data_IF_092445461993
#
_entry.id   IF_092445461993
#
_cell.length_a   1.000
_cell.length_b   1.000
_cell.length_c   1.000
_cell.angle_alpha   90.00
_cell.angle_beta   90.00
_cell.angle_gamma   90.00
#
_symmetry.space_group_name_H-M   'P 1'
#
loop_
_entity.id
_entity.type
_entity.pdbx_description
1 polymer ?
#
# COMPACT_ATOMS: atom_id res chain seq x y z
N UNK A 1 9.04 -9.35 10.46
CA UNK A 1 8.42 -10.04 9.35
C UNK A 1 9.04 -9.20 7.91
N UNK A 2 9.89 -9.89 6.84
CA UNK A 2 10.02 -9.58 5.92
C UNK A 2 9.67 -8.69 4.97
N UNK A 3 10.16 -7.81 4.29
CA UNK A 3 10.02 -6.45 3.23
C UNK A 3 9.17 -7.36 1.98
N UNK A 4 9.45 -8.50 1.94
CA UNK A 4 8.59 -9.46 0.82
C UNK A 4 7.47 -9.36 1.17
N UNK A 5 6.85 -9.72 2.56
CA UNK A 5 5.59 -9.93 3.06
C UNK A 5 4.97 -8.70 3.31
N UNK A 6 5.16 -7.40 3.73
CA UNK A 6 4.68 -6.20 3.13
C UNK A 6 4.63 -5.86 1.74
N UNK A 7 5.28 -6.10 0.95
CA UNK A 7 5.17 -5.79 -0.68
C UNK A 7 3.84 -6.57 -1.28
N UNK A 8 3.75 -7.78 -0.74
CA UNK A 8 2.55 -8.77 -1.08
C UNK A 8 1.25 -8.54 -0.77
N UNK A 9 1.37 -7.74 0.50
CA UNK A 9 0.16 -6.54 1.18
C UNK A 9 -0.25 -5.95 0.60
N UNK A 10 0.53 -4.98 0.17
CA UNK A 10 0.24 -3.78 -0.77
C UNK A 10 -0.41 -4.18 -1.86
N UNK A 11 0.71 -5.01 -3.03
CA UNK A 11 -0.16 -5.00 -4.11
C UNK A 11 -1.58 -5.99 -4.10
N UNK A 12 -1.31 -6.94 -3.39
CA UNK A 12 -2.82 -6.94 -3.28
C UNK A 12 -4.07 -6.57 -2.68
N UNK A 13 -3.23 -5.27 -1.87
CA UNK A 13 -4.62 -3.97 -1.57
C UNK A 13 -5.08 -3.49 -2.79
N UNK A 14 -3.90 -3.04 -3.63
CA UNK A 14 -3.89 -2.19 -4.44
C UNK A 14 -4.50 -2.78 -5.48
N UNK A 15 -4.09 -4.29 -5.65
CA UNK A 15 -5.35 -5.21 -6.70
C UNK A 15 -7.09 -5.31 -6.26
N UNK A 16 -7.18 -5.04 -5.62
CA UNK A 16 -8.63 -5.04 -4.58
C UNK A 16 -9.18 -3.65 -4.46
N UNK A 17 -8.06 -2.79 -4.92
CA UNK A 17 -8.90 -1.48 -5.19
C UNK A 17 -9.22 -1.05 -6.42
N UNK A 18 -8.03 -1.36 -7.28
CA UNK A 18 -8.36 -1.40 -8.58
C UNK A 18 -9.59 -2.14 -9.24
N UNK A 19 -10.16 -3.07 -8.80
CA UNK A 19 -10.81 -4.29 -8.72
C UNK A 19 -12.53 -3.65 -8.53
N UNK A 20 -12.34 -2.77 -7.65
CA UNK A 20 -13.84 -1.90 -7.23
C UNK A 20 -13.62 -0.81 -7.66
N UNK A 21 -12.49 0.42 -8.05
CA UNK A 21 -12.33 1.47 -9.00
C UNK A 21 -12.40 1.57 -10.05
N UNK A 22 -11.88 -0.06 -10.78
CA UNK A 22 -11.69 0.09 -12.10
C UNK A 22 -10.79 1.08 -12.98
N UNK A 23 -9.56 1.67 -11.45
CA UNK A 23 -8.58 2.58 -11.43
C UNK A 23 -6.90 1.37 -11.32
N UNK A 24 -6.81 1.74 -12.93
CA UNK A 24 -5.16 1.08 -12.41
C UNK A 24 -3.90 2.01 -11.96
N UNK A 25 -4.45 3.18 -12.21
CA UNK A 25 -2.92 4.32 -11.79
C UNK A 25 -3.18 4.77 -10.73
N UNK A 26 -1.89 5.13 -9.59
CA UNK A 26 -1.95 5.43 -8.83
C UNK A 26 -1.43 6.47 -8.22
N UNK A 27 -1.54 7.64 -7.84
CA UNK A 27 -0.68 8.36 -6.90
C UNK A 27 -0.15 8.18 -5.86
N UNK A 28 1.63 8.95 -5.67
CA UNK A 28 2.47 8.47 -4.69
C UNK A 28 1.82 8.69 -3.26
N UNK A 29 0.71 9.59 -3.25
CA UNK A 29 -0.26 9.50 -1.76
C UNK A 29 -1.26 8.48 -1.57
N UNK A 30 -1.72 8.41 -2.88
CA UNK A 30 -2.62 7.10 -3.12
C UNK A 30 -1.91 5.77 -2.14
N UNK A 31 -0.47 5.18 -2.68
CA UNK A 31 0.25 4.43 -2.84
C UNK A 31 0.19 4.52 -0.72
N UNK A 32 0.74 5.82 -0.35
CA UNK A 32 1.18 6.25 0.45
C UNK A 32 -0.28 5.74 1.34
N UNK A 33 -1.23 6.02 1.10
CA UNK A 33 -2.54 5.95 1.93
C UNK A 33 -3.13 4.33 2.35
N UNK A 34 -2.52 3.71 0.84
CA UNK A 34 -3.27 2.09 0.84
C UNK A 34 -1.82 1.14 1.91
N UNK A 35 -1.27 1.91 2.04
CA UNK A 35 -0.07 1.17 2.61
C UNK A 35 -0.20 1.43 4.09
N UNK A 36 -0.49 2.55 4.45
CA UNK A 36 -0.79 3.01 5.60
C UNK A 36 -2.14 2.43 6.30
N UNK A 37 -3.05 1.87 5.45
CA UNK A 37 -4.74 1.18 5.96
C UNK A 37 -3.84 -0.16 5.78
N UNK A 38 -3.09 -0.56 5.05
CA UNK A 38 -2.29 -1.98 5.43
C UNK A 38 -1.51 -2.30 6.70
N UNK A 39 -0.87 -1.34 7.32
CA UNK A 39 -0.74 -1.45 8.72
C UNK A 39 -1.48 -1.77 9.99
N UNK A 40 -2.37 -1.13 9.39
CA UNK A 40 -3.94 -1.27 10.86
C UNK A 40 -4.78 -2.64 10.65
N UNK A 41 -4.80 -3.83 9.78
CA UNK A 41 -5.39 -4.60 9.84
C UNK A 41 -4.60 -6.65 9.81
N UNK A 42 -3.72 -6.47 10.49
CA UNK A 42 -3.11 -8.03 10.35
C UNK A 42 -4.14 -8.36 12.03
N UNK A 43 -4.97 -7.77 13.12
CA UNK A 43 -5.92 -8.54 13.84
C UNK A 43 -7.09 -7.76 13.65
N UNK A 44 -7.48 -8.55 12.87
CA UNK A 44 -8.87 -8.97 12.86
C UNK A 44 -9.60 -9.95 13.72
N UNK A 45 -8.93 -10.13 14.95
CA UNK A 45 -9.59 -10.45 16.06
C UNK A 45 -11.32 -9.22 16.07
N UNK A 46 -12.31 -9.81 16.71
CA UNK A 46 -13.89 -9.03 16.70
C UNK A 46 -13.38 -8.23 17.67
N UNK A 47 -14.07 -7.08 17.24
CA UNK A 47 -15.10 -6.01 18.15
C UNK A 47 -14.75 -4.96 18.81
N UNK A 48 -15.29 -4.13 18.25
CA UNK A 48 -15.56 -2.31 19.50
C UNK A 48 -14.82 -1.52 19.82
N UNK A 49 -14.71 -0.85 19.58
CA UNK A 49 -14.70 0.42 20.50
C UNK A 49 -14.12 1.84 19.71
N UNK A 50 -14.80 2.80 19.34
CA UNK A 50 -14.64 4.11 20.44
C UNK A 50 -13.21 5.16 20.09
N UNK A 51 -13.59 5.99 19.28
CA UNK A 51 -12.58 7.19 19.65
C UNK A 51 -11.48 7.19 19.96
N UNK A 52 -10.12 7.63 19.63
CA UNK A 52 -8.89 8.43 19.74
C UNK A 52 -8.73 8.95 18.45
N UNK A 53 -8.07 9.88 18.26
CA UNK A 53 -7.60 10.57 17.14
C UNK A 53 -6.17 9.51 16.95
N UNK A 54 -5.71 9.47 15.57
CA UNK A 54 -4.88 8.70 15.54
C UNK A 54 -3.50 9.56 15.94
N UNK A 55 -2.94 9.63 16.70
CA UNK A 55 -1.67 9.76 17.19
C UNK A 55 -0.69 8.83 15.75
N UNK A 56 -0.01 9.45 14.81
CA UNK A 56 1.24 9.34 14.03
C UNK A 56 2.48 8.47 14.48
N UNK A 57 1.33 7.29 14.80
CA UNK A 57 2.41 5.93 15.31
C UNK A 57 3.38 5.69 14.14
N UNK A 58 4.60 6.13 14.21
CA UNK A 58 5.55 5.91 13.57
C UNK A 58 5.82 4.13 13.64
N UNK A 59 5.76 3.79 12.75
CA UNK A 59 5.80 2.69 12.26
C UNK A 59 6.68 3.18 10.94
N UNK A 60 8.01 2.80 11.74
CA UNK A 60 9.43 2.78 11.29
C UNK A 60 9.43 3.02 9.67
N UNK A 61 9.86 4.16 9.55
CA UNK A 61 10.61 4.55 7.67
C UNK A 61 11.18 3.60 7.30
N UNK A 62 10.53 2.39 6.75
CA UNK A 62 11.18 1.42 5.68
C UNK A 62 10.61 1.67 4.23
N UNK A 63 11.98 2.25 3.89
CA UNK A 63 11.97 3.02 2.85
C UNK A 63 10.41 3.00 1.78
N UNK A 64 9.75 3.76 1.80
CA UNK A 64 8.47 3.25 1.21
C UNK A 64 9.11 3.40 -0.31
N UNK A 65 9.38 4.55 -0.08
CA UNK A 65 9.36 4.65 -1.78
C UNK A 65 10.73 3.69 -2.33
N UNK A 66 12.12 2.87 -1.69
CA UNK A 66 12.40 1.77 -1.78
C UNK A 66 11.32 0.46 -1.95
N UNK A 67 10.35 0.23 -1.20
CA UNK A 67 9.61 -0.55 -1.12
C UNK A 67 8.64 -0.28 -2.77
N UNK A 68 7.75 1.41 -3.10
CA UNK A 68 7.76 1.10 -4.71
C UNK A 68 8.71 0.92 -5.54
N UNK A 69 9.93 1.13 -5.53
CA UNK A 69 11.05 1.29 -6.61
C UNK A 69 11.23 -0.62 -6.58
N UNK A 70 11.63 -1.26 -5.41
CA UNK A 70 11.62 -2.39 -5.77
C UNK A 70 9.95 -3.32 -6.08
N UNK A 71 8.69 -3.01 -5.78
CA UNK A 71 7.71 -3.30 -6.65
C UNK A 71 7.75 -2.53 -8.08
N UNK A 72 8.27 -1.85 -8.80
CA UNK A 72 8.66 -1.13 -9.90
C UNK A 72 9.77 -2.08 -10.89
N UNK A 73 11.10 -2.31 -10.46
CA UNK A 73 11.64 -3.22 -10.56
C UNK A 73 11.49 -4.74 -10.84
N UNK A 74 10.18 -5.17 -10.18
CA UNK A 74 9.66 -6.41 -9.92
C UNK A 74 8.59 -6.46 -11.01
N UNK A 75 8.56 -5.29 -11.77
CA UNK A 75 7.06 -5.02 -12.90
C UNK A 75 5.68 -5.09 -12.43
N UNK A 76 5.37 -4.97 -10.75
CA UNK A 76 4.18 -5.34 -10.45
C UNK A 76 3.84 -3.90 -10.54
N UNK A 77 4.51 -3.05 -10.49
CA UNK A 77 3.92 -0.98 -10.59
C UNK A 77 4.91 -0.65 -11.75
N UNK A 78 4.11 0.09 -12.54
CA UNK A 78 4.91 0.97 -13.27
C UNK A 78 5.08 2.65 -13.37
N UNK A 79 6.62 3.13 -13.07
CA UNK A 79 5.91 4.03 -13.19
C UNK A 79 6.02 4.89 -14.50
N UNK A 80 4.66 5.93 -14.31
CA UNK A 80 4.12 6.43 -15.54
C UNK A 80 4.19 8.09 -14.98
N UNK A 81 4.94 8.77 -14.39
CA UNK A 81 5.26 10.13 -14.22
C UNK A 81 5.96 10.57 -13.20
N UNK A 82 6.19 11.74 -12.31
CA UNK A 82 6.95 12.04 -11.68
C UNK A 82 6.34 11.44 -10.22
N UNK A 83 4.94 11.23 -10.10
CA UNK A 83 4.39 10.72 -8.73
C UNK A 83 3.14 9.60 -8.94
N UNK A 84 3.29 9.33 -10.43
CA UNK A 84 2.06 8.62 -10.74
C UNK A 84 2.63 7.13 -11.07
N UNK A 85 1.96 6.07 -10.33
CA UNK A 85 2.39 4.53 -10.80
C UNK A 85 1.03 3.83 -11.58
N UNK A 86 1.59 3.20 -12.59
CA UNK A 86 0.32 2.15 -13.06
C UNK A 86 0.53 0.46 -12.41
N UNK A 87 -0.63 0.04 -11.73
CA UNK A 87 -0.50 -1.02 -11.05
C UNK A 87 -0.67 -2.20 -12.29
N UNK A 88 0.33 -3.26 -12.74
CA UNK A 88 0.58 -4.41 -13.53
C UNK A 88 -0.55 -5.38 -13.29
N UNK A 89 -1.30 -5.67 -13.99
CA UNK A 89 -2.37 -6.91 -13.99
C UNK A 89 -1.82 -7.04 -14.75
N UNK A 90 -1.75 -8.74 -14.77
CA UNK A 90 -1.61 -10.14 -15.13
C UNK A 90 -2.59 -10.72 -15.63
#
# INVERSE_FOLDING_TARGET
MSQRGAAKRLVNALHAYAQRTNQTQFDLQTLRSVAAQMNIKLKREKKISKMRSPSVDVFQVMDFEGLVSSLNEQGFLLKKGAKLYQLQTV
#
